data_IF_463163345748
#
_entry.id   IF_463163345748
#
_cell.length_a   1.000
_cell.length_b   1.000
_cell.length_c   1.000
_cell.angle_alpha   90.00
_cell.angle_beta   90.00
_cell.angle_gamma   90.00
#
_symmetry.space_group_name_H-M   'P 1'
#
loop_
_entity.id
_entity.type
_entity.pdbx_description
1 polymer ?
#
# COMPACT_ATOMS: atom_id res chain seq x y z
N UNK A 1 15.88 -13.58 14.33
CA UNK A 1 15.01 -13.22 14.51
C UNK A 1 14.46 -11.81 15.32
N UNK A 2 14.40 -11.10 14.65
CA UNK A 2 13.81 -9.87 15.59
C UNK A 2 12.42 -9.99 16.15
N UNK A 3 12.93 -10.03 17.59
CA UNK A 3 11.43 -10.14 18.45
C UNK A 3 10.54 -9.39 18.42
N UNK A 4 10.77 -8.61 17.47
CA UNK A 4 9.98 -7.15 17.60
C UNK A 4 8.95 -7.55 15.83
N UNK A 5 8.99 -8.42 15.05
CA UNK A 5 8.86 -8.45 14.58
C UNK A 5 8.24 -9.93 14.31
N UNK A 6 7.43 -10.43 14.22
CA UNK A 6 6.66 -12.25 14.58
C UNK A 6 6.83 -12.11 13.11
N UNK A 7 7.77 -13.67 12.76
CA UNK A 7 7.88 -14.60 11.19
C UNK A 7 7.99 -13.64 10.81
N UNK A 8 8.93 -12.51 10.15
CA UNK A 8 9.67 -11.86 9.67
C UNK A 8 8.61 -10.25 8.70
N UNK A 9 7.09 -10.61 9.24
CA UNK A 9 6.25 -9.79 8.71
C UNK A 9 5.95 -8.43 9.55
N UNK A 10 5.91 -7.00 8.98
CA UNK A 10 5.39 -5.66 9.67
C UNK A 10 4.22 -6.04 9.15
N UNK A 11 3.42 -5.44 9.67
CA UNK A 11 2.22 -5.14 9.89
C UNK A 11 1.92 -3.51 10.76
N UNK A 12 1.00 -2.72 10.07
CA UNK A 12 0.52 -1.38 10.43
C UNK A 12 -1.24 -1.36 10.14
N UNK A 13 -1.58 -0.48 11.00
CA UNK A 13 -2.71 0.50 10.54
C UNK A 13 -2.75 2.00 11.08
N UNK A 14 -2.55 2.71 10.15
CA UNK A 14 -2.35 3.97 9.75
C UNK A 14 -3.57 5.06 10.59
N UNK A 15 -3.34 5.82 11.60
CA UNK A 15 -4.45 7.04 11.75
C UNK A 15 -3.88 8.06 10.62
N UNK A 16 -4.95 9.71 10.38
CA UNK A 16 -5.23 9.83 9.65
C UNK A 16 -4.63 11.35 9.89
N UNK A 17 -3.53 10.98 11.05
CA UNK A 17 -2.51 11.91 11.08
C UNK A 17 -0.96 12.33 10.59
N UNK A 18 -0.16 12.88 10.78
CA UNK A 18 1.19 13.06 10.81
C UNK A 18 1.47 13.17 9.18
N UNK A 19 0.72 13.68 8.23
CA UNK A 19 0.56 13.89 6.51
C UNK A 19 0.93 15.08 6.34
N UNK A 20 1.16 15.24 4.68
CA UNK A 20 1.11 16.40 3.46
C UNK A 20 -0.55 16.93 2.88
N UNK A 21 -1.37 16.07 3.08
CA UNK A 21 -2.66 16.37 2.44
C UNK A 21 -3.27 17.15 3.57
N UNK A 22 -3.94 18.14 2.95
CA UNK A 22 -4.72 19.84 3.38
C UNK A 22 -6.20 19.68 2.90
N UNK A 23 -6.72 20.05 3.93
CA UNK A 23 -8.07 20.30 3.76
C UNK A 23 -9.15 18.84 4.15
N UNK A 24 -10.17 18.56 3.48
CA UNK A 24 -10.73 17.35 4.03
C UNK A 24 -9.62 16.26 3.92
N UNK A 25 -8.90 16.33 3.06
CA UNK A 25 -8.10 14.88 3.22
C UNK A 25 -6.31 15.15 4.54
N UNK A 26 -6.63 16.32 4.98
CA UNK A 26 -5.73 16.66 6.14
C UNK A 26 -5.65 15.22 6.81
N UNK A 27 -4.89 14.44 7.11
CA UNK A 27 -2.94 14.97 6.92
C UNK A 27 -2.86 14.07 6.01
N UNK A 28 -2.81 12.47 6.45
CA UNK A 28 -2.53 11.64 5.77
C UNK A 28 -3.16 10.76 4.88
N UNK A 29 -3.46 11.35 4.08
CA UNK A 29 -4.54 10.87 2.87
C UNK A 29 -3.42 9.60 2.35
N UNK A 30 -3.80 8.47 1.91
CA UNK A 30 -2.92 7.39 0.83
C UNK A 30 -4.25 7.27 -0.06
N UNK A 31 -5.51 7.63 -0.37
CA UNK A 31 -5.83 7.00 -1.33
C UNK A 31 -5.69 7.93 -1.86
N UNK A 32 -5.48 8.00 -3.03
CA UNK A 32 -5.16 8.15 -5.16
C UNK A 32 -6.43 8.85 -5.95
N UNK A 33 -7.66 7.94 -5.37
CA UNK A 33 -9.25 8.24 -5.83
C UNK A 33 -9.96 9.13 -5.33
N UNK A 34 -10.19 9.53 -4.24
CA UNK A 34 -10.79 10.43 -3.50
C UNK A 34 -10.85 12.01 -4.06
N UNK A 35 -10.08 12.65 -5.01
CA UNK A 35 -9.64 13.68 -5.20
C UNK A 35 -8.52 14.75 -5.08
N UNK A 36 -8.14 13.81 -3.69
CA UNK A 36 -6.64 15.08 -3.44
C UNK A 36 -5.25 15.26 -4.20
N UNK A 37 -4.78 15.77 -3.69
CA UNK A 37 -3.55 16.17 -4.46
C UNK A 37 -2.12 14.54 -4.47
N UNK A 38 -2.20 14.35 -5.91
CA UNK A 38 -1.05 13.21 -5.67
C UNK A 38 0.82 12.83 -5.59
N UNK A 39 0.76 14.51 -4.81
CA UNK A 39 2.25 14.50 -4.85
C UNK A 39 1.96 14.56 -2.94
N UNK A 40 1.07 15.05 -2.43
CA UNK A 40 0.75 14.76 -1.25
C UNK A 40 0.79 13.63 -0.98
N UNK A 41 -0.15 13.14 -1.42
CA UNK A 41 -0.65 11.43 -1.59
C UNK A 41 0.70 10.30 -1.63
N UNK A 42 1.62 10.64 -2.93
CA UNK A 42 3.01 9.89 -2.83
C UNK A 42 3.64 10.08 -1.65
N UNK A 43 4.00 11.37 -1.11
CA UNK A 43 4.76 11.40 0.43
C UNK A 43 3.91 10.96 1.10
N UNK A 44 2.84 11.39 1.58
CA UNK A 44 2.17 10.27 2.56
C UNK A 44 2.58 8.64 2.67
N UNK A 45 2.42 7.64 1.29
CA UNK A 45 2.83 6.82 1.17
C UNK A 45 4.28 6.51 1.42
N UNK A 46 5.49 7.33 1.34
CA UNK A 46 6.71 7.63 1.18
C UNK A 46 6.86 7.40 2.84
N UNK A 47 5.77 8.43 3.27
CA UNK A 47 6.65 8.63 4.82
C UNK A 47 6.02 7.56 5.90
N UNK A 48 4.87 6.68 5.01
CA UNK A 48 4.48 5.52 5.88
C UNK A 48 5.31 4.52 5.96
N UNK A 49 6.11 4.27 4.31
CA UNK A 49 6.88 3.13 4.18
C UNK A 49 8.25 3.29 4.86
N UNK A 50 8.91 4.73 5.37
CA UNK A 50 10.00 4.85 6.24
C UNK A 50 9.48 4.81 7.40
N UNK A 51 8.72 5.16 7.82
CA UNK A 51 8.20 4.68 9.29
C UNK A 51 8.06 3.12 9.59
N UNK A 52 7.71 2.12 8.56
CA UNK A 52 8.15 0.77 8.56
C UNK A 52 9.17 0.50 8.47
N UNK A 53 10.34 0.90 7.80
CA UNK A 53 11.44 0.42 7.81
C UNK A 53 12.08 -0.16 6.04
N UNK A 54 10.59 0.36 5.43
CA UNK A 54 10.47 -0.17 3.96
C UNK A 54 10.54 0.84 2.59
N UNK A 55 11.23 2.27 3.55
CA UNK A 55 11.01 3.10 2.45
C UNK A 55 12.08 2.84 1.44
N UNK A 56 13.15 2.19 1.41
CA UNK A 56 13.85 1.96 -0.49
C UNK A 56 13.21 0.96 -0.89
N UNK A 57 11.85 0.45 -0.43
CA UNK A 57 11.02 -0.73 -1.11
C UNK A 57 9.93 0.05 -1.91
N UNK A 58 9.77 1.64 -2.00
CA UNK A 58 9.01 2.17 -2.60
C UNK A 58 8.51 2.21 -4.00
N UNK A 59 9.44 1.43 -4.62
CA UNK A 59 9.73 1.24 -6.42
C UNK A 59 8.55 0.10 -6.63
N UNK A 60 8.49 -0.50 -5.02
CA UNK A 60 7.98 -2.08 -5.42
C UNK A 60 6.51 -1.67 -4.44
N UNK A 61 6.10 -0.61 -3.82
CA UNK A 61 4.69 -0.82 -3.60
C UNK A 61 3.71 -1.53 -4.46
N UNK A 62 2.96 -2.37 -4.07
CA UNK A 62 1.42 -2.74 -4.64
C UNK A 62 0.78 -2.13 -3.73
N UNK A 63 -0.57 -1.38 -4.80
CA UNK A 63 -1.71 -0.65 -4.43
C UNK A 63 -2.90 -0.77 -5.36
N UNK A 64 -3.73 -1.95 -4.87
CA UNK A 64 -4.88 -1.83 -5.78
C UNK A 64 -5.89 -0.65 -5.92
N UNK A 65 -6.67 -0.53 -7.39
CA UNK A 65 -7.55 -0.40 -7.19
C UNK A 65 -8.66 -0.68 -7.09
N UNK A 66 -9.30 -0.66 -5.13
CA UNK A 66 -10.38 -0.91 -5.13
C UNK A 66 -11.47 -1.05 -5.50
N UNK A 67 -12.15 -2.23 -6.07
CA UNK A 67 -13.62 -1.29 -6.56
C UNK A 67 -15.25 -2.26 -6.06
N UNK A 68 -14.49 -2.99 -4.82
CA UNK A 68 -15.77 -2.94 -3.82
C UNK A 68 -16.29 -4.66 -4.28
N UNK A 69 -15.22 -5.79 -5.25
CA UNK A 69 -15.34 -6.67 -6.07
C UNK A 69 -15.19 -7.60 -4.84
N UNK A 70 -14.49 -8.72 -5.47
CA UNK A 70 -13.84 -10.05 -4.86
C UNK A 70 -12.26 -10.56 -5.57
N UNK A 71 -12.06 -9.92 -5.86
CA UNK A 71 -10.68 -10.24 -6.76
C UNK A 71 -9.73 -9.63 -5.85
N UNK A 72 -8.92 -11.00 -5.99
CA UNK A 72 -7.31 -11.20 -5.04
C UNK A 72 -6.38 -11.26 -6.60
N UNK A 73 -5.45 -10.46 -5.94
CA UNK A 73 -3.85 -10.10 -6.76
C UNK A 73 -2.98 -10.93 -6.40
N UNK A 74 -2.19 -11.96 -6.79
CA UNK A 74 -1.29 -12.95 -6.34
C UNK A 74 0.28 -12.28 -6.96
N UNK A 75 0.68 -12.17 -5.94
CA UNK A 75 2.55 -11.76 -6.33
C UNK A 75 3.31 -12.87 -5.68
N UNK A 76 3.05 -14.08 -6.07
CA UNK A 76 4.54 -15.09 -5.11
C UNK A 76 5.93 -15.34 -6.04
N UNK A 77 6.47 -14.63 -6.84
CA UNK A 77 7.61 -14.35 -7.58
C UNK A 77 8.55 -12.92 -7.53
N UNK A 78 9.56 -13.06 -7.46
CA UNK A 78 9.92 -11.41 -7.35
C UNK A 78 10.57 -11.40 -8.85
N UNK A 79 10.29 -12.15 -9.70
CA UNK A 79 10.55 -11.02 -10.68
C UNK A 79 9.75 -9.91 -11.21
N UNK A 80 10.64 -9.08 -12.08
CA UNK A 80 10.24 -7.85 -12.42
C UNK A 80 8.81 -8.36 -13.42
N UNK A 81 8.49 -8.88 -14.05
CA UNK A 81 7.64 -9.50 -15.22
C UNK A 81 6.19 -9.64 -14.31
N UNK A 82 6.54 -10.67 -13.22
CA UNK A 82 5.91 -11.15 -12.16
C UNK A 82 5.31 -9.90 -11.53
N UNK A 83 5.94 -8.95 -10.89
CA UNK A 83 5.65 -7.59 -10.70
C UNK A 83 4.75 -6.50 -11.30
N UNK A 84 5.38 -6.68 -12.41
CA UNK A 84 4.24 -6.24 -13.60
C UNK A 84 3.30 -6.40 -13.94
N UNK A 85 3.41 -7.74 -13.71
CA UNK A 85 2.06 -8.20 -14.18
C UNK A 85 0.60 -8.22 -13.20
N UNK A 86 1.18 -8.40 -11.46
CA UNK A 86 0.43 -8.33 -10.51
C UNK A 86 0.30 -6.23 -10.55
N UNK A 87 0.95 -5.72 -10.56
CA UNK A 87 0.71 -4.38 -11.15
C UNK A 87 -0.17 -3.69 -11.61
N UNK A 88 -0.69 -4.82 -13.01
CA UNK A 88 -1.28 -4.34 -13.76
C UNK A 88 -2.38 -5.00 -13.63
N UNK A 89 -3.33 -6.18 -12.96
CA UNK A 89 -3.86 -6.69 -12.50
C UNK A 89 -4.71 -5.95 -11.19
N UNK A 90 -4.05 -5.50 -10.64
CA UNK A 90 -4.50 -4.30 -9.69
C UNK A 90 -4.84 -2.95 -10.07
N UNK A 91 -4.01 -2.33 -10.68
CA UNK A 91 -4.78 -1.13 -11.30
C UNK A 91 -6.18 -1.44 -11.93
N UNK A 92 -5.92 -2.66 -12.68
CA UNK A 92 -7.16 -3.08 -13.18
C UNK A 92 -8.80 -3.17 -12.52
N UNK A 93 -8.47 -3.56 -11.43
CA UNK A 93 -9.54 -3.02 -9.89
C UNK A 93 -9.41 -4.87 -9.46
N UNK A 94 -9.14 -4.76 -7.82
CA UNK A 94 -8.57 -5.62 -7.10
C UNK A 94 -9.40 -5.20 -5.66
N UNK A 95 -9.51 -5.81 -4.48
CA UNK A 95 -10.14 -5.79 -3.34
C UNK A 95 -9.29 -6.43 -2.28
N UNK A 96 -8.27 -7.28 -3.03
CA UNK A 96 -7.05 -8.00 -1.90
C UNK A 96 -5.89 -8.61 -2.48
N UNK A 97 -5.27 -8.46 -1.61
CA UNK A 97 -3.52 -9.08 -2.48
C UNK A 97 -2.99 -10.11 -1.61
N UNK A 98 -2.65 -10.77 -2.01
CA UNK A 98 -1.41 -12.22 -1.57
C UNK A 98 -0.09 -11.76 -1.68
N UNK A 99 1.16 -11.67 -0.99
CA UNK A 99 2.00 -11.54 -1.45
C UNK A 99 3.10 -12.41 -0.52
N UNK A 100 3.74 -12.68 -0.95
CA UNK A 100 4.61 -14.19 -0.75
C UNK A 100 6.43 -13.47 -0.96
N UNK A 101 5.95 -12.53 -1.46
CA UNK A 101 7.66 -11.60 -1.62
C UNK A 101 8.08 -10.97 -0.90
N UNK A 102 9.51 -11.71 -0.38
CA UNK A 102 10.05 -10.57 0.56
C UNK A 102 10.02 -9.09 -0.03
N UNK A 103 10.60 -8.09 0.81
CA UNK A 103 11.17 -6.69 0.49
C UNK A 103 9.96 -5.95 -0.55
N UNK A 104 9.07 -6.30 -0.20
CA UNK A 104 7.73 -5.99 -1.22
C UNK A 104 6.42 -5.47 -0.08
N UNK A 105 6.36 -3.92 -0.43
CA UNK A 105 5.19 -3.46 0.85
C UNK A 105 3.93 -3.68 -0.33
N UNK A 106 3.04 -4.11 0.22
CA UNK A 106 1.46 -4.23 0.09
C UNK A 106 0.38 -2.87 0.52
N UNK A 107 -0.19 -2.10 0.30
CA UNK A 107 -0.86 -1.71 0.88
C UNK A 107 -2.62 -1.44 0.14
N UNK A 108 -3.54 -0.93 1.49
CA UNK A 108 -4.97 -0.91 0.94
C UNK A 108 -5.61 0.07 1.43
N UNK A 109 -6.47 1.28 1.14
CA UNK A 109 -7.12 1.88 1.75
C UNK A 109 -8.34 2.02 2.36
N UNK A 110 -8.63 2.21 3.23
CA UNK A 110 -9.80 1.64 4.27
C UNK A 110 -10.01 3.50 4.85
N UNK A 111 -11.87 3.76 4.48
CA UNK A 111 -12.32 4.82 5.38
C UNK A 111 -13.57 4.38 5.67
N UNK A 112 -14.26 3.82 6.71
CA UNK A 112 -15.74 2.57 7.56
C UNK A 112 -15.06 1.43 6.90
N UNK A 113 -14.60 1.10 5.59
CA UNK A 113 -14.34 -0.46 5.09
C UNK A 113 -13.67 -1.38 6.48
N UNK A 114 -13.95 -2.64 6.63
CA UNK A 114 -13.32 -3.59 7.18
C UNK A 114 -11.91 -4.11 6.27
N UNK A 115 -10.54 -4.00 6.87
CA UNK A 115 -9.54 -3.95 6.04
C UNK A 115 -9.24 -5.51 6.36
#
# INVERSE_FOLDING_TARGET
MDPEVPCGVTLAFTERTGGFSEGEFASLNLGSRCGDNLQQVQKNRQLVLEALGAGEHFSRLLIPHQVHGSKVVCLTSNTSEAFELAQAEAEAGADAIVCTVQNTPVMLAFADCVP
#
